data_IF_507463044367
#
_entry.id   IF_507463044367
#
_cell.length_a   1.000
_cell.length_b   1.000
_cell.length_c   1.000
_cell.angle_alpha   90.00
_cell.angle_beta   90.00
_cell.angle_gamma   90.00
#
_symmetry.space_group_name_H-M   'P 1'
#
loop_
_entity.id
_entity.type
_entity.pdbx_description
1 polymer ?
#
# COMPACT_ATOMS: atom_id res chain seq x y z
N UNK A 1 -11.21 5.58 -9.41
CA UNK A 1 -10.23 6.65 -8.87
C UNK A 1 -10.97 7.95 -8.86
N UNK A 2 -10.84 8.69 -7.52
CA UNK A 2 -11.20 9.98 -7.05
C UNK A 2 -10.66 10.91 -7.64
N UNK A 3 -9.38 10.94 -7.69
CA UNK A 3 -8.93 11.83 -8.08
C UNK A 3 -7.17 11.48 -8.19
N UNK A 4 -6.30 11.74 -9.27
CA UNK A 4 -4.83 11.49 -9.61
C UNK A 4 -4.27 12.73 -9.88
N UNK A 5 -2.66 13.27 -9.10
CA UNK A 5 -1.63 14.16 -9.50
C UNK A 5 -0.89 13.19 -9.79
N UNK A 6 -0.23 12.76 -10.80
CA UNK A 6 0.38 12.15 -11.17
C UNK A 6 2.15 12.22 -10.20
N UNK A 7 2.04 13.62 -10.18
CA UNK A 7 3.67 13.79 -9.17
C UNK A 7 3.29 14.04 -7.58
N UNK A 8 1.87 14.12 -6.96
CA UNK A 8 1.96 14.29 -5.47
C UNK A 8 1.30 13.11 -5.20
N UNK A 9 0.17 12.70 -6.07
CA UNK A 9 -1.13 11.60 -4.75
C UNK A 9 -1.39 10.92 -5.57
N UNK A 10 -2.52 9.86 -5.18
CA UNK A 10 -3.43 8.86 -5.71
C UNK A 10 -4.76 8.64 -4.91
N UNK A 11 -5.86 9.00 -5.03
CA UNK A 11 -6.71 8.58 -4.65
C UNK A 11 -7.87 7.44 -5.08
N UNK A 12 -7.73 6.27 -4.72
CA UNK A 12 -8.26 5.14 -5.61
C UNK A 12 -9.41 4.63 -4.26
N UNK A 13 -10.64 5.13 -4.70
CA UNK A 13 -11.72 4.40 -4.21
C UNK A 13 -11.29 2.92 -4.81
N UNK A 14 -11.96 1.64 -3.93
CA UNK A 14 -11.69 0.41 -3.99
C UNK A 14 -13.10 -0.41 -4.48
N UNK A 15 -14.18 -0.03 -3.65
CA UNK A 15 -15.52 -0.45 -3.29
C UNK A 15 -16.48 0.73 -4.17
N UNK A 16 -17.48 0.09 -5.02
CA UNK A 16 -18.64 0.87 -5.10
C UNK A 16 -19.54 1.69 -3.90
N UNK A 17 -19.21 0.65 -2.75
CA UNK A 17 -20.33 1.48 -1.75
C UNK A 17 -19.23 2.27 -0.39
N UNK A 18 -18.14 2.39 -0.97
CA UNK A 18 -17.42 3.39 -0.31
C UNK A 18 -16.52 2.76 0.87
N UNK A 19 -16.48 1.45 0.80
CA UNK A 19 -16.04 0.73 2.18
C UNK A 19 -14.57 0.86 1.94
N UNK A 20 -13.92 1.32 0.79
CA UNK A 20 -12.46 1.13 1.22
C UNK A 20 -11.97 2.60 0.06
N UNK A 21 -10.62 3.20 0.36
CA UNK A 21 -10.15 3.92 0.09
C UNK A 21 -8.60 3.64 0.30
N UNK A 22 -8.01 4.25 -0.72
CA UNK A 22 -6.61 4.47 -0.14
C UNK A 22 -5.80 5.77 -0.54
N UNK A 23 -5.44 6.71 0.12
CA UNK A 23 -4.33 7.67 -0.14
C UNK A 23 -2.81 7.42 -0.18
N UNK A 24 -2.38 7.52 -1.29
CA UNK A 24 -0.76 7.40 -1.82
C UNK A 24 -0.41 8.77 -1.43
N UNK A 25 1.17 8.87 -1.04
CA UNK A 25 1.95 9.64 -1.15
C UNK A 25 3.20 9.21 -1.74
N UNK A 26 3.78 10.15 -2.54
CA UNK A 26 4.76 10.09 -3.43
C UNK A 26 6.21 10.53 -2.36
N UNK A 27 6.13 11.44 -1.13
CA UNK A 27 6.40 11.15 -0.31
C UNK A 27 6.55 10.13 0.76
N UNK A 28 7.61 9.80 1.66
CA UNK A 28 7.43 8.90 2.40
C UNK A 28 7.15 8.72 4.06
N UNK A 29 7.13 9.74 4.29
CA UNK A 29 6.36 10.96 5.43
C UNK A 29 5.48 12.06 5.45
N UNK A 30 4.61 12.59 4.74
CA UNK A 30 4.41 13.80 4.36
C UNK A 30 3.89 14.76 5.34
N UNK A 31 3.61 14.13 6.59
CA UNK A 31 3.58 14.59 7.67
C UNK A 31 2.11 14.85 7.87
N UNK A 32 1.27 15.00 8.91
CA UNK A 32 0.09 15.30 9.39
C UNK A 32 -0.91 16.21 8.63
N UNK A 33 -0.27 17.42 8.29
CA UNK A 33 -1.08 18.49 7.87
C UNK A 33 -1.51 17.92 6.23
N UNK A 34 -0.48 17.04 5.71
CA UNK A 34 -1.28 16.70 4.08
C UNK A 34 -1.91 15.12 4.57
N UNK A 35 -1.98 14.16 5.58
CA UNK A 35 -2.88 13.31 6.01
C UNK A 35 -4.47 13.85 6.15
N UNK A 36 -4.51 15.14 6.91
CA UNK A 36 -5.68 15.52 7.29
C UNK A 36 -6.16 16.10 6.42
N UNK A 37 -5.49 17.32 5.05
CA UNK A 37 -5.89 17.67 4.33
C UNK A 37 -6.68 16.66 2.90
N UNK A 38 -6.41 15.28 3.12
CA UNK A 38 -6.54 14.46 1.80
C UNK A 38 -7.50 13.72 2.60
N UNK A 39 -7.87 13.37 3.77
CA UNK A 39 -8.76 13.17 4.89
C UNK A 39 -10.28 13.97 4.57
N UNK A 40 -10.01 15.55 4.82
CA UNK A 40 -11.06 16.37 5.08
C UNK A 40 -11.66 16.17 3.38
N UNK A 41 -10.78 16.05 2.09
CA UNK A 41 -10.87 16.37 0.94
C UNK A 41 -11.83 14.91 0.52
N UNK A 42 -12.06 13.88 1.17
CA UNK A 42 -12.91 12.54 1.18
C UNK A 42 -13.90 12.85 1.48
N UNK A 43 -14.08 13.43 2.49
CA UNK A 43 -15.44 13.82 2.83
C UNK A 43 -16.23 14.23 2.19
N UNK A 44 -16.19 15.24 0.97
CA UNK A 44 -16.83 15.77 0.00
C UNK A 44 -17.42 14.76 -0.82
N UNK A 45 -16.44 13.27 -0.92
CA UNK A 45 -17.26 12.22 -1.79
C UNK A 45 -17.80 11.11 -0.65
N UNK A 46 -18.25 11.78 0.45
CA UNK A 46 -18.93 10.66 1.32
C UNK A 46 -18.16 9.47 2.10
N UNK A 47 -17.17 9.80 1.87
CA UNK A 47 -16.21 8.77 3.24
C UNK A 47 -15.95 10.16 5.06
N UNK A 48 -15.95 9.15 6.08
CA UNK A 48 -16.10 9.47 6.99
C UNK A 48 -14.74 9.54 7.48
N UNK A 49 -14.16 10.83 7.33
CA UNK A 49 -12.74 10.96 7.80
C UNK A 49 -12.17 10.46 8.99
N UNK A 50 -13.43 10.54 10.34
CA UNK A 50 -12.52 9.68 11.44
C UNK A 50 -12.68 8.20 11.32
N UNK A 51 -13.14 7.49 10.17
CA UNK A 51 -12.64 6.19 9.87
C UNK A 51 -11.82 5.93 8.83
N UNK A 52 -10.87 6.77 8.66
CA UNK A 52 -9.67 6.50 7.78
C UNK A 52 -8.56 6.33 8.96
N UNK A 53 -8.30 5.37 8.55
CA UNK A 53 -6.83 4.69 9.35
C UNK A 53 -5.69 5.44 8.86
N UNK A 54 -4.46 5.96 9.37
CA UNK A 54 -3.48 6.06 9.33
C UNK A 54 -2.59 4.79 9.08
N UNK A 55 -2.15 4.44 7.90
CA UNK A 55 -0.96 3.65 7.82
C UNK A 55 0.59 4.08 8.43
N UNK A 56 0.85 2.96 9.35
CA UNK A 56 2.15 3.37 10.22
C UNK A 56 3.03 3.67 9.20
N UNK A 57 3.92 4.72 9.26
CA UNK A 57 5.22 5.02 8.78
C UNK A 57 6.45 5.65 9.05
N UNK A 58 6.39 4.48 9.89
CA UNK A 58 7.54 4.07 10.57
C UNK A 58 7.88 2.56 10.29
N UNK A 59 8.30 2.33 8.46
CA UNK A 59 9.38 1.50 8.10
C UNK A 59 10.04 1.98 8.08
N UNK A 60 11.02 1.12 9.02
CA UNK A 60 12.58 0.72 9.38
C UNK A 60 12.83 0.28 7.74
N UNK A 61 13.91 1.18 6.93
CA UNK A 61 14.36 0.58 5.88
C UNK A 61 14.96 -0.97 6.17
N UNK A 62 14.48 -1.88 5.61
CA UNK A 62 14.72 -2.88 5.28
C UNK A 62 15.97 -2.73 4.40
N UNK A 63 17.16 -2.63 5.47
CA UNK A 63 18.67 -2.79 4.17
C UNK A 63 18.83 -3.71 3.55
N UNK A 64 19.08 -3.28 2.41
CA UNK A 64 19.32 -4.66 1.35
C UNK A 64 20.07 -5.57 2.12
N UNK A 65 20.37 -5.62 2.82
CA UNK A 65 21.30 -6.64 3.60
C UNK A 65 20.45 -7.81 4.09
N UNK A 66 19.70 -6.82 5.09
CA UNK A 66 18.38 -7.57 5.53
C UNK A 66 17.41 -8.42 5.16
N UNK A 67 16.86 -7.61 3.63
CA UNK A 67 16.47 -8.30 2.89
C UNK A 67 17.13 -9.23 1.85
N UNK A 68 18.30 -9.52 2.19
CA UNK A 68 19.02 -10.31 1.12
C UNK A 68 19.46 -11.69 2.38
N UNK A 69 19.23 -11.41 3.37
CA UNK A 69 18.85 -12.41 4.92
C UNK A 69 17.91 -13.10 4.78
N UNK A 70 16.51 -12.83 4.98
CA UNK A 70 15.39 -12.72 4.57
C UNK A 70 15.28 -14.14 3.67
N UNK A 71 15.65 -13.52 2.05
CA UNK A 71 16.06 -14.29 1.13
C UNK A 71 16.48 -15.30 1.16
N UNK A 72 17.65 -15.49 2.05
CA UNK A 72 18.60 -16.71 2.21
C UNK A 72 17.84 -17.93 3.31
N UNK A 73 16.80 -17.57 3.41
CA UNK A 73 16.54 -18.31 4.57
C UNK A 73 15.82 -19.44 4.08
N UNK A 74 16.24 -20.90 4.79
CA UNK A 74 15.73 -22.31 4.40
C UNK A 74 14.02 -21.87 3.77
N UNK A 75 13.45 -22.18 3.05
CA UNK A 75 12.09 -22.47 2.79
C UNK A 75 11.80 -20.88 2.25
N UNK A 76 12.07 -19.72 2.34
CA UNK A 76 11.56 -18.60 1.58
C UNK A 76 12.10 -18.63 -0.15
N UNK A 77 12.93 -19.64 -0.29
CA UNK A 77 13.50 -19.79 -1.98
C UNK A 77 12.30 -20.61 -2.58
N UNK A 78 11.99 -21.39 -1.63
CA UNK A 78 10.60 -22.56 -1.89
C UNK A 78 9.59 -21.81 -1.83
N UNK A 79 9.23 -20.78 -1.05
CA UNK A 79 7.68 -19.66 -1.18
C UNK A 79 7.84 -18.77 -2.41
N UNK A 80 9.01 -18.53 -2.81
CA UNK A 80 8.71 -17.39 -4.32
C UNK A 80 8.74 -18.42 -5.48
N UNK A 81 9.70 -19.51 -5.73
CA UNK A 81 9.45 -20.58 -6.63
C UNK A 81 8.16 -21.36 -6.51
N UNK A 82 6.60 -20.50 -6.85
CA UNK A 82 5.59 -21.45 -7.57
C UNK A 82 5.72 -21.86 -8.62
N UNK A 83 7.13 -23.10 -8.28
CA UNK A 83 6.70 -24.36 -9.22
C UNK A 83 5.20 -25.15 -9.36
N UNK A 84 4.69 -24.37 -10.33
CA UNK A 84 3.37 -25.17 -10.67
C UNK A 84 3.92 -26.63 -11.39
N UNK A 85 3.56 -27.66 -11.41
CA UNK A 85 3.62 -29.07 -11.74
C UNK A 85 3.51 -28.63 -13.36
N UNK A 86 4.63 -29.22 -13.93
CA UNK A 86 4.70 -29.72 -15.13
C UNK A 86 3.13 -30.11 -15.94
N UNK A 87 2.58 -29.96 -16.43
CA UNK A 87 1.47 -30.68 -16.85
C UNK A 87 1.30 -31.85 -18.06
N UNK A 88 2.71 -32.26 -18.07
CA UNK A 88 3.11 -33.30 -18.79
C UNK A 88 3.80 -34.50 -18.07
N UNK A 89 3.87 -34.49 -16.55
CA UNK A 89 4.31 -35.82 -16.11
C UNK A 89 3.34 -36.54 -15.37
N UNK A 90 1.99 -37.53 -16.40
CA UNK A 90 1.82 -38.76 -15.58
C UNK A 90 2.71 -39.75 -15.28
#
# INVERSE_FOLDING_TARGET
MIAIDYENFSLVSGAKDKSFIQIYSRTPDPGPEFIEKYKNYLANFGYDPSKIKDTPQDCQALSNSQLAAMMSMPGMQRALTKQFPDPFTS
#
